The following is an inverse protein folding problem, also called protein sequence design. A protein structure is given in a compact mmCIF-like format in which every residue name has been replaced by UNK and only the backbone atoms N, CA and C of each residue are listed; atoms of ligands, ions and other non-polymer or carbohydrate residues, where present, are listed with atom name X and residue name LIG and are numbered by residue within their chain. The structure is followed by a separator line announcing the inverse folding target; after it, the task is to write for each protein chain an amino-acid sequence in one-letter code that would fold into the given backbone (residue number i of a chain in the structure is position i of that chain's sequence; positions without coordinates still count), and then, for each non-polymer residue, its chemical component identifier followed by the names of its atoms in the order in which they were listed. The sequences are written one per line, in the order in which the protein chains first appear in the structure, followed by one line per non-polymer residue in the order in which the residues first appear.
data_IF_694518096840
#
_entry.id   IF_694518096840
#
_cell.length_a   1.000
_cell.length_b   1.000
_cell.length_c   1.000
_cell.angle_alpha   90.00
_cell.angle_beta   90.00
_cell.angle_gamma   90.00
#
_symmetry.space_group_name_H-M   'P 1'
#
loop_
_entity.id
_entity.type
_entity.pdbx_description
1 polymer ?
#
# COMPACT_ATOMS: atom_id res chain seq x y z
N UNK A 1 2.85 -49.63 -61.19
CA UNK A 1 3.15 -49.00 -62.83
C UNK A 1 2.80 -47.82 -62.85
N UNK A 2 3.20 -46.75 -63.20
CA UNK A 2 3.75 -45.57 -63.42
C UNK A 2 2.07 -44.51 -63.26
N UNK A 3 2.40 -44.02 -62.19
CA UNK A 3 3.04 -42.55 -62.39
C UNK A 3 2.15 -41.81 -63.06
N UNK A 4 1.36 -40.52 -62.36
CA UNK A 4 1.49 -39.06 -63.14
C UNK A 4 1.00 -38.32 -61.83
N UNK A 5 1.78 -37.38 -61.43
CA UNK A 5 1.77 -35.95 -60.65
C UNK A 5 0.99 -34.99 -61.42
N UNK A 6 -0.58 -34.10 -60.53
CA UNK A 6 -1.00 -33.09 -60.99
C UNK A 6 -0.73 -32.07 -59.91
N UNK A 7 0.08 -31.13 -59.91
CA UNK A 7 0.42 -30.33 -58.95
C UNK A 7 -0.77 -29.10 -58.80
N UNK A 8 -1.61 -28.82 -57.72
CA UNK A 8 -2.31 -27.72 -57.79
C UNK A 8 -1.79 -27.46 -56.33
N UNK A 9 -1.29 -25.63 -56.47
CA UNK A 9 -1.03 -24.81 -55.73
C UNK A 9 -1.85 -24.27 -55.22
N UNK A 10 -2.28 -24.45 -53.69
CA UNK A 10 -3.05 -23.87 -53.01
C UNK A 10 -2.28 -22.55 -52.09
N UNK A 11 -2.14 -21.70 -52.69
CA UNK A 11 -2.02 -20.43 -51.61
C UNK A 11 -3.09 -20.44 -50.87
N UNK A 12 -2.65 -20.87 -49.83
CA UNK A 12 -3.80 -20.72 -48.27
C UNK A 12 -2.94 -18.95 -47.97
N UNK A 13 -3.54 -17.86 -48.27
CA UNK A 13 -3.32 -17.25 -47.18
C UNK A 13 -3.09 -17.33 -45.68
N UNK A 14 -1.50 -16.65 -45.31
CA UNK A 14 -1.20 -16.91 -43.97
C UNK A 14 -1.38 -15.24 -43.26
N UNK A 15 -2.84 -15.34 -42.21
CA UNK A 15 -3.10 -14.78 -41.52
C UNK A 15 -1.88 -14.13 -40.78
N UNK A 16 -1.10 -12.85 -41.21
CA UNK A 16 -0.44 -12.51 -40.58
C UNK A 16 -1.57 -11.70 -39.24
N UNK A 17 -1.58 -12.69 -38.20
CA UNK A 17 -1.88 -11.78 -36.91
C UNK A 17 -0.46 -11.10 -36.57
N UNK A 18 -1.39 -10.30 -37.08
CA UNK A 18 -0.48 -8.35 -36.35
C UNK A 18 -0.93 -8.36 -34.58
N UNK A 19 0.15 -9.23 -33.83
CA UNK A 19 0.39 -9.09 -32.35
C UNK A 19 0.98 -7.50 -32.70
N UNK A 20 -0.05 -6.64 -32.62
CA UNK A 20 0.34 -4.99 -32.39
C UNK A 20 0.42 -5.60 -30.95
N UNK A 21 1.37 -5.94 -30.46
CA UNK A 21 1.61 -5.70 -28.86
C UNK A 21 1.71 -4.32 -28.60
N UNK A 22 0.66 -3.43 -28.67
CA UNK A 22 0.36 -2.49 -27.90
C UNK A 22 1.04 -3.28 -26.31
N UNK A 23 2.32 -2.14 -26.40
CA UNK A 23 3.22 -2.35 -24.70
C UNK A 23 2.06 -1.69 -24.25
N UNK A 24 1.38 -2.22 -23.13
CA UNK A 24 0.56 -1.67 -22.31
C UNK A 24 1.44 -0.35 -21.53
N UNK A 25 1.11 0.57 -21.60
CA UNK A 25 2.16 1.26 -20.73
C UNK A 25 2.40 0.88 -19.33
N UNK A 26 3.09 1.16 -18.41
CA UNK A 26 3.65 0.54 -17.48
C UNK A 26 2.74 1.89 -16.56
N UNK A 27 1.83 0.93 -15.85
CA UNK A 27 1.02 1.75 -15.29
C UNK A 27 1.71 2.32 -13.74
N UNK A 28 1.87 3.85 -13.97
CA UNK A 28 2.16 4.52 -12.50
C UNK A 28 1.36 4.67 -11.57
N UNK A 29 2.30 4.17 -10.11
CA UNK A 29 1.35 4.05 -9.02
C UNK A 29 1.31 5.39 -8.32
N UNK A 30 0.22 5.20 -7.86
CA UNK A 30 -0.43 6.69 -7.10
C UNK A 30 -0.07 6.33 -5.76
N UNK A 31 0.61 7.52 -4.75
CA UNK A 31 0.58 7.09 -3.06
C UNK A 31 -0.51 7.67 -2.70
N UNK A 32 -1.07 6.78 -1.46
CA UNK A 32 -2.27 7.29 -0.70
C UNK A 32 -2.11 8.92 -0.16
N UNK A 33 -3.25 9.73 -0.55
CA UNK A 33 -3.93 10.77 -0.33
C UNK A 33 -2.82 11.12 1.23
N UNK A 34 -2.12 12.35 1.51
CA UNK A 34 -1.75 13.04 2.78
C UNK A 34 -3.55 13.04 4.07
N UNK A 35 -4.63 13.46 3.09
CA UNK A 35 -5.42 13.72 4.10
C UNK A 35 -5.95 12.36 4.42
N UNK A 36 -5.79 11.48 4.32
CA UNK A 36 -5.65 9.80 4.67
C UNK A 36 -5.22 9.19 5.81
N UNK A 37 -3.97 10.56 6.31
CA UNK A 37 -3.02 9.83 6.83
C UNK A 37 -3.66 10.27 8.27
N UNK A 38 -3.48 9.02 9.22
CA UNK A 38 -4.54 8.64 10.46
C UNK A 38 -3.78 10.58 11.20
N UNK A 39 -4.28 11.08 12.03
CA UNK A 39 -3.51 12.12 13.29
C UNK A 39 -3.75 10.98 14.59
N UNK A 40 -2.34 10.84 15.42
CA UNK A 40 -1.92 10.48 16.24
C UNK A 40 -3.07 11.08 17.64
N UNK A 41 -3.42 10.61 18.65
CA UNK A 41 -3.86 11.07 19.26
C UNK A 41 -2.98 11.93 20.65
N UNK A 42 -2.81 12.98 21.08
CA UNK A 42 -1.63 13.51 22.05
C UNK A 42 -2.08 12.60 23.07
N UNK A 43 -0.52 12.86 23.71
CA UNK A 43 -0.46 11.74 24.78
C UNK A 43 -0.97 12.35 25.94
N UNK A 44 -1.32 12.24 27.49
CA UNK A 44 -1.39 13.08 28.32
C UNK A 44 0.06 13.15 28.92
N UNK A 45 0.11 14.61 29.18
CA UNK A 45 1.07 15.04 30.36
C UNK A 45 1.45 14.56 31.15
N UNK A 46 2.50 13.72 31.86
CA UNK A 46 3.04 13.23 32.85
C UNK A 46 3.27 14.12 34.08
N UNK A 47 2.70 14.35 35.28
CA UNK A 47 2.61 14.88 36.29
C UNK A 47 4.05 14.56 36.97
N UNK A 48 4.79 16.06 37.52
CA UNK A 48 6.08 15.73 37.80
C UNK A 48 5.90 14.92 39.10
N UNK A 49 5.06 15.14 40.21
CA UNK A 49 4.94 14.36 41.45
C UNK A 49 4.71 12.84 41.55
N UNK A 50 4.71 12.07 40.16
CA UNK A 50 4.33 10.90 39.98
C UNK A 50 5.89 9.91 40.17
N UNK A 51 6.73 10.66 39.65
CA UNK A 51 8.41 10.57 40.15
C UNK A 51 9.10 11.29 41.51
N UNK A 52 8.17 11.68 41.82
CA UNK A 52 8.71 12.34 43.24
C UNK A 52 8.30 11.30 44.13
N UNK A 53 9.83 11.75 45.23
CA UNK A 53 10.01 10.45 46.41
C UNK A 53 8.90 10.66 47.46
N UNK A 54 8.14 11.63 47.19
CA UNK A 54 6.85 12.25 48.20
C UNK A 54 5.41 11.44 47.74
N UNK A 55 5.34 10.79 45.94
CA UNK A 55 4.59 10.62 45.56
C UNK A 55 3.63 11.78 44.93
N UNK A 56 2.60 11.59 44.61
CA UNK A 56 1.51 12.63 44.18
C UNK A 56 0.68 12.81 45.20
N UNK A 57 -0.22 14.00 45.33
CA UNK A 57 -1.51 13.94 45.59
C UNK A 57 -2.22 12.78 45.41
N UNK A 58 -3.44 12.55 45.91
CA UNK A 58 -4.27 11.88 45.38
C UNK A 58 -5.36 12.27 44.19
N UNK A 59 -5.71 13.51 43.68
CA UNK A 59 -6.59 13.95 42.99
C UNK A 59 -5.37 14.30 41.67
N UNK A 60 -4.25 14.32 41.86
CA UNK A 60 -3.51 14.67 40.94
C UNK A 60 -3.35 13.08 40.39
N UNK A 61 -2.76 12.47 41.07
CA UNK A 61 -2.83 10.56 40.60
C UNK A 61 -4.25 10.65 39.80
N UNK A 62 -5.37 10.85 40.08
CA UNK A 62 -6.59 10.34 39.65
C UNK A 62 -7.13 11.31 38.21
N UNK A 63 -6.48 12.69 38.22
CA UNK A 63 -6.60 12.89 36.88
C UNK A 63 -5.56 12.88 36.16
N UNK A 64 -4.59 11.90 36.08
CA UNK A 64 -3.89 12.07 35.51
C UNK A 64 -4.01 9.99 34.71
N UNK A 65 -4.41 9.47 35.88
CA UNK A 65 -5.38 8.01 35.54
C UNK A 65 -6.55 8.23 34.65
N UNK A 66 -7.17 9.23 34.70
CA UNK A 66 -8.33 9.21 33.93
C UNK A 66 -8.24 10.17 32.60
N UNK A 67 -7.07 11.27 32.62
CA UNK A 67 -6.32 11.24 31.44
C UNK A 67 -5.91 10.57 30.26
N UNK A 68 -5.52 9.59 31.15
CA UNK A 68 -4.83 8.04 30.47
C UNK A 68 -5.78 7.06 29.68
N UNK A 69 -7.09 6.67 30.63
CA UNK A 69 -8.09 5.74 30.31
C UNK A 69 -8.66 6.59 28.88
N UNK A 70 -8.86 7.86 28.69
CA UNK A 70 -9.42 8.91 27.79
C UNK A 70 -8.69 8.74 26.95
N UNK A 71 -7.30 8.37 26.83
CA UNK A 71 -6.18 8.20 25.77
C UNK A 71 -6.22 7.17 25.19
N UNK A 72 -6.31 5.96 25.70
CA UNK A 72 -5.91 4.59 25.89
C UNK A 72 -7.21 4.50 24.52
N UNK A 73 -8.71 4.95 25.01
CA UNK A 73 -9.70 4.80 24.44
C UNK A 73 -9.45 4.98 22.70
N UNK A 74 -8.77 6.54 22.71
CA UNK A 74 -8.88 7.25 21.20
C UNK A 74 -7.57 6.67 20.63
N UNK A 75 -6.54 5.61 21.41
CA UNK A 75 -5.39 4.96 20.68
C UNK A 75 -6.26 3.39 20.35
N UNK A 76 -7.12 3.30 20.73
CA UNK A 76 -8.09 2.04 20.72
C UNK A 76 -8.55 1.90 19.32
N UNK A 77 -9.29 3.41 18.96
CA UNK A 77 -9.83 3.32 18.21
C UNK A 77 -8.53 4.18 16.57
N UNK A 78 -7.82 4.63 17.26
CA UNK A 78 -6.84 5.16 16.07
C UNK A 78 -6.02 3.92 15.23
N UNK A 79 -5.55 2.99 16.42
CA UNK A 79 -4.82 1.61 15.61
C UNK A 79 -5.25 1.30 14.29
N UNK A 80 -7.11 0.43 14.14
CA UNK A 80 -7.06 0.00 12.92
C UNK A 80 -6.91 1.01 11.69
N UNK A 81 -7.03 2.19 12.07
CA UNK A 81 -7.04 3.87 10.55
C UNK A 81 -5.47 3.72 10.55
N UNK A 82 -4.85 3.69 11.71
CA UNK A 82 -2.73 3.68 10.98
C UNK A 82 -2.83 2.35 10.63
N UNK A 83 -3.09 1.22 10.96
CA UNK A 83 -2.66 -0.18 10.36
C UNK A 83 -3.27 -0.16 8.93
N UNK A 84 -4.65 0.07 8.62
CA UNK A 84 -4.90 0.31 7.28
C UNK A 84 -4.19 1.45 6.57
N UNK A 85 -3.71 2.63 6.77
CA UNK A 85 -3.09 3.62 6.38
C UNK A 85 -1.66 2.56 5.59
N UNK A 86 -0.90 2.50 7.13
CA UNK A 86 0.42 1.58 6.40
C UNK A 86 0.25 0.04 5.31
N UNK A 87 -1.02 -0.29 5.32
CA UNK A 87 -1.40 -1.22 4.31
C UNK A 87 -1.03 -0.48 3.32
N UNK A 88 -2.01 0.15 2.48
CA UNK A 88 -2.34 1.15 1.74
C UNK A 88 -0.68 2.26 0.84
N UNK A 89 0.22 2.22 1.82
CA UNK A 89 1.39 2.42 1.64
C UNK A 89 2.34 1.45 1.42
N UNK A 90 1.92 0.57 1.97
CA UNK A 90 3.11 -1.31 1.75
C UNK A 90 2.17 -1.39 0.11
N UNK A 91 1.04 -1.22 -0.18
CA UNK A 91 0.50 -1.34 -1.89
C UNK A 91 1.31 -0.59 -2.78
N UNK A 92 1.37 0.82 -2.67
CA UNK A 92 1.79 1.54 -3.14
C UNK A 92 3.55 1.39 -3.25
N UNK A 93 4.34 0.81 -2.59
CA UNK A 93 5.44 0.56 -2.42
C UNK A 93 5.23 -0.73 -3.14
N UNK A 94 4.67 -1.55 -3.69
CA UNK A 94 4.74 -2.76 -4.11
C UNK A 94 4.30 -2.08 -5.90
N UNK A 95 3.32 -1.71 -5.82
CA UNK A 95 2.87 -1.54 -7.00
C UNK A 95 4.17 -0.74 -7.90
N UNK A 96 5.11 0.37 -7.02
CA UNK A 96 6.35 1.35 -7.45
C UNK A 96 7.40 0.02 -8.16
N UNK A 97 7.86 -0.88 -7.25
CA UNK A 97 8.42 -1.96 -7.59
C UNK A 97 7.85 -2.43 -9.07
N UNK A 98 6.51 -2.79 -8.77
CA UNK A 98 5.70 -3.59 -9.85
C UNK A 98 6.04 -2.30 -11.28
N UNK A 99 5.77 -1.38 -11.56
CA UNK A 99 5.75 -0.78 -12.00
C UNK A 99 7.13 -0.43 -12.82
N UNK A 100 8.53 -0.09 -11.91
CA UNK A 100 9.63 -0.40 -12.42
C UNK A 100 10.39 -1.96 -13.21
N UNK A 101 9.90 -2.98 -12.60
CA UNK A 101 10.49 -3.89 -13.53
C UNK A 101 8.87 -4.15 -14.86
N UNK A 102 8.24 -3.47 -14.94
CA UNK A 102 7.50 -3.15 -16.09
C UNK A 102 8.31 -1.97 -17.28
N UNK A 103 8.75 -0.92 -16.73
CA UNK A 103 9.69 -0.52 -17.96
C UNK A 103 11.10 -0.93 -17.90
N UNK A 104 11.78 -2.15 -17.10
CA UNK A 104 12.75 -2.88 -16.90
C UNK A 104 12.53 -3.45 -18.59
N UNK A 105 11.90 -4.21 -18.50
CA UNK A 105 10.96 -5.35 -19.72
C UNK A 105 10.65 -4.12 -20.83
N UNK A 106 10.13 -3.46 -20.62
CA UNK A 106 9.77 -2.23 -21.70
C UNK A 106 11.32 -1.67 -22.61
N UNK A 107 12.71 -1.51 -22.06
CA UNK A 107 13.31 -1.16 -22.18
C UNK A 107 14.34 -2.14 -22.97
N UNK A 108 13.92 -3.36 -22.29
CA UNK A 108 15.03 -4.80 -23.00
C UNK A 108 13.96 -5.16 -24.35
#
# INVERSE_FOLDING_TARGET
MRIRILRAAALGLGTLVSVNGARAACTLPEPPPTTSRPAKPPAPVKPACLDAKGGCPGWEAYSYNDAIKAYNEKAAAFRPLAEAYVKALNAYVKASSDYAQCEVKTLQ
#
